data_IF_732590244861
#
_entry.id   IF_732590244861
#
_cell.length_a   1.000
_cell.length_b   1.000
_cell.length_c   1.000
_cell.angle_alpha   90.00
_cell.angle_beta   90.00
_cell.angle_gamma   90.00
#
_symmetry.space_group_name_H-M   'P 1'
#
loop_
_entity.id
_entity.type
_entity.pdbx_description
1 polymer ?
#
# COMPACT_ATOMS: atom_id res chain seq x y z
N UNK A 1 13.45 9.66 -23.95
CA UNK A 1 12.71 9.48 -22.41
C UNK A 1 13.85 8.53 -21.87
N UNK A 2 14.34 8.92 -21.02
CA UNK A 2 15.22 8.16 -20.17
C UNK A 2 14.60 8.09 -18.87
N UNK A 3 14.43 7.26 -18.07
CA UNK A 3 13.98 7.50 -16.73
C UNK A 3 15.09 6.57 -15.81
N UNK A 4 14.98 7.48 -14.76
CA UNK A 4 15.42 6.89 -13.18
C UNK A 4 15.03 6.71 -12.54
N UNK A 5 14.62 4.85 -12.23
CA UNK A 5 13.85 4.55 -11.05
C UNK A 5 14.82 4.97 -9.58
N UNK A 6 13.83 6.12 -9.04
CA UNK A 6 14.49 6.60 -7.40
C UNK A 6 13.78 5.11 -6.46
N UNK A 7 14.09 4.15 -6.78
CA UNK A 7 13.72 3.05 -5.69
C UNK A 7 14.55 1.75 -5.97
N UNK A 8 14.11 0.71 -5.34
CA UNK A 8 14.97 -0.60 -5.02
C UNK A 8 14.55 -1.74 -5.45
N UNK A 9 14.84 -2.76 -5.26
CA UNK A 9 14.08 -4.19 -5.09
C UNK A 9 13.00 -4.48 -6.58
N UNK A 10 11.99 -5.07 -5.88
CA UNK A 10 11.32 -5.80 -6.91
C UNK A 10 10.43 -4.52 -7.82
N UNK A 11 10.00 -3.70 -7.25
CA UNK A 11 9.61 -2.37 -7.78
C UNK A 11 10.32 -1.69 -8.84
N UNK A 12 11.46 -1.04 -8.26
CA UNK A 12 12.35 -1.00 -9.42
C UNK A 12 12.91 -1.94 -10.13
N UNK A 13 13.07 -3.39 -10.42
CA UNK A 13 12.37 -4.39 -11.41
C UNK A 13 11.55 -4.14 -12.04
N UNK A 14 10.34 -3.87 -11.96
CA UNK A 14 8.61 -3.91 -12.19
C UNK A 14 8.77 -2.98 -13.23
N UNK A 15 9.63 -1.75 -12.81
CA UNK A 15 9.87 -0.12 -13.80
C UNK A 15 10.51 -0.57 -14.61
N UNK A 16 11.57 -1.08 -14.72
CA UNK A 16 12.35 -1.56 -15.10
C UNK A 16 11.98 -2.27 -16.48
N UNK A 17 11.51 -2.83 -16.29
CA UNK A 17 10.56 -4.03 -17.16
C UNK A 17 9.84 -3.27 -17.92
N UNK A 18 8.92 -2.30 -17.39
CA UNK A 18 7.72 -1.66 -18.12
C UNK A 18 8.49 -0.76 -18.87
N UNK A 19 9.32 0.23 -18.34
CA UNK A 19 10.46 1.03 -19.27
C UNK A 19 10.86 0.42 -21.09
N UNK A 20 11.49 -0.68 -20.41
CA UNK A 20 11.74 -1.40 -21.80
C UNK A 20 11.18 -2.14 -22.62
N UNK A 21 9.94 -2.40 -22.26
CA UNK A 21 8.52 -3.04 -22.93
C UNK A 21 8.37 -1.24 -24.07
N UNK A 22 8.23 -0.81 -23.26
CA UNK A 22 8.18 0.77 -24.31
C UNK A 22 9.46 1.25 -24.75
N UNK A 23 10.58 0.61 -24.90
CA UNK A 23 11.58 1.19 -25.28
C UNK A 23 12.27 2.03 -25.20
N UNK A 24 12.12 2.27 -24.03
CA UNK A 24 13.08 3.66 -22.74
C UNK A 24 13.96 3.17 -21.67
N UNK A 25 15.13 3.79 -22.07
CA UNK A 25 16.80 3.89 -21.40
C UNK A 25 16.20 4.15 -19.85
N UNK A 26 16.39 3.06 -19.04
CA UNK A 26 16.50 3.15 -17.44
C UNK A 26 18.23 3.56 -16.79
N UNK A 27 18.13 3.67 -15.77
CA UNK A 27 18.81 4.63 -14.35
C UNK A 27 18.45 4.13 -13.53
N UNK A 28 19.07 3.05 -12.94
CA UNK A 28 19.14 2.49 -11.28
C UNK A 28 19.69 3.60 -10.25
N UNK A 29 19.23 3.64 -9.51
CA UNK A 29 19.71 4.24 -8.06
C UNK A 29 20.34 3.12 -7.04
N UNK A 30 21.35 2.99 -6.30
CA UNK A 30 21.51 2.00 -5.27
C UNK A 30 22.44 2.71 -4.39
N UNK A 31 22.34 2.26 -3.50
CA UNK A 31 22.96 1.93 -2.29
C UNK A 31 24.16 1.31 -2.14
N UNK A 32 25.21 1.18 -1.14
CA UNK A 32 27.13 0.20 -1.52
C UNK A 32 25.93 -1.06 -0.96
N UNK A 33 24.72 -0.85 -0.16
CA UNK A 33 24.44 -2.83 0.36
C UNK A 33 23.82 -3.02 -0.59
N UNK A 34 23.33 -2.45 -1.68
CA UNK A 34 22.44 -3.06 -2.94
C UNK A 34 23.10 -3.35 -3.96
N UNK A 35 24.60 -2.98 -4.41
CA UNK A 35 25.48 -3.10 -5.38
C UNK A 35 25.04 -4.07 -6.18
N UNK A 36 25.10 -5.31 -5.57
CA UNK A 36 24.61 -6.65 -6.51
C UNK A 36 22.84 -6.97 -6.40
N UNK A 37 21.90 -5.91 -5.93
CA UNK A 37 20.59 -6.02 -6.14
C UNK A 37 20.14 -6.59 -7.54
N UNK A 38 19.10 -7.40 -8.14
CA UNK A 38 19.00 -7.42 -9.01
C UNK A 38 18.28 -6.14 -9.93
N UNK A 39 17.76 -4.73 -9.61
CA UNK A 39 17.69 -3.82 -10.04
C UNK A 39 18.65 -3.06 -11.13
N UNK A 40 19.76 -2.90 -10.04
CA UNK A 40 21.25 -2.45 -10.46
C UNK A 40 21.99 -3.23 -11.85
N UNK A 41 21.45 -4.50 -11.66
CA UNK A 41 22.03 -5.41 -13.06
C UNK A 41 21.38 -5.61 -14.52
N UNK A 42 19.96 -5.02 -14.27
CA UNK A 42 18.69 -4.90 -15.27
C UNK A 42 18.53 -3.33 -15.72
N UNK A 43 18.92 -2.50 -15.36
CA UNK A 43 18.59 -1.25 -15.90
C UNK A 43 20.11 -0.76 -16.71
N UNK A 44 20.27 -0.07 -17.38
CA UNK A 44 21.19 0.43 -18.53
C UNK A 44 22.14 1.08 -18.13
N UNK A 45 21.77 1.65 -17.07
CA UNK A 45 22.72 2.34 -16.81
C UNK A 45 22.63 2.33 -14.34
N UNK A 46 23.53 2.53 -13.76
CA UNK A 46 23.33 2.39 -12.40
C UNK A 46 24.45 3.80 -11.61
N UNK A 47 24.04 4.21 -10.79
CA UNK A 47 24.23 4.94 -9.86
C UNK A 47 24.00 4.81 -8.17
N UNK A 48 25.59 4.78 -7.54
CA UNK A 48 25.47 4.47 -5.96
C UNK A 48 25.38 6.01 -5.91
N UNK A 49 24.14 6.18 -4.93
CA UNK A 49 23.49 7.39 -4.16
C UNK A 49 23.77 7.52 -2.71
N UNK A 50 24.40 6.29 -2.32
CA UNK A 50 25.01 6.53 -0.55
C UNK A 50 25.19 5.21 -0.14
N UNK A 51 25.42 5.18 1.03
CA UNK A 51 25.39 4.51 2.26
C UNK A 51 23.74 2.94 2.22
N UNK A 52 24.61 1.88 2.75
CA UNK A 52 23.67 1.26 3.19
C UNK A 52 21.84 1.71 3.40
N UNK A 53 22.09 2.19 4.70
CA UNK A 53 20.47 2.95 5.25
C UNK A 53 19.92 4.19 4.37
N UNK A 54 18.59 3.93 4.78
CA UNK A 54 18.04 4.69 3.62
C UNK A 54 17.83 5.63 3.63
N UNK A 55 18.14 7.00 5.21
CA UNK A 55 18.19 8.23 5.40
C UNK A 55 19.14 8.86 4.53
N UNK A 56 21.10 7.25 4.38
CA UNK A 56 22.17 8.20 3.96
C UNK A 56 22.03 7.70 2.52
N UNK A 57 21.03 6.75 1.82
CA UNK A 57 21.14 6.89 0.37
C UNK A 57 19.60 6.99 -0.29
N UNK A 58 18.49 6.30 -0.38
CA UNK A 58 17.27 6.19 -1.04
C UNK A 58 16.38 7.29 -0.59
N UNK A 59 16.80 7.98 0.02
CA UNK A 59 16.39 9.34 0.85
C UNK A 59 16.62 10.63 0.66
N UNK A 60 18.26 10.47 0.42
CA UNK A 60 18.83 11.71 -0.30
C UNK A 60 18.33 12.15 -1.31
N UNK A 61 17.53 13.19 -1.61
CA UNK A 61 16.99 13.97 -2.52
C UNK A 61 18.36 14.46 -3.29
N UNK A 62 19.31 15.23 -2.60
CA UNK A 62 20.58 15.75 -3.90
C UNK A 62 21.35 14.95 -4.31
N UNK A 63 21.67 13.53 -4.15
CA UNK A 63 22.22 12.30 -4.12
C UNK A 63 20.89 12.10 -5.52
N UNK A 64 19.73 11.75 -5.51
CA UNK A 64 19.31 11.47 -6.74
C UNK A 64 19.22 12.23 -8.09
N UNK A 65 18.79 13.70 -7.32
CA UNK A 65 18.83 14.76 -8.26
C UNK A 65 20.26 14.85 -9.18
N UNK A 66 21.43 14.56 -8.46
CA UNK A 66 23.09 14.61 -8.97
C UNK A 66 22.90 13.41 -10.31
N UNK A 67 22.21 12.29 -9.79
CA UNK A 67 22.28 11.23 -10.45
C UNK A 67 21.43 11.43 -11.54
N UNK A 68 20.51 12.16 -11.76
CA UNK A 68 19.52 12.35 -12.88
C UNK A 68 20.04 13.42 -13.94
N UNK A 69 21.25 14.20 -13.02
CA UNK A 69 21.85 15.25 -13.88
C UNK A 69 23.31 14.63 -14.49
N UNK A 70 23.62 13.77 -13.86
CA UNK A 70 24.52 13.27 -14.38
C UNK A 70 24.59 12.06 -15.59
N UNK A 71 23.22 11.36 -15.53
CA UNK A 71 22.81 10.75 -16.47
C UNK A 71 21.77 11.03 -17.76
N UNK A 72 21.68 12.55 -17.76
CA UNK A 72 20.55 13.05 -18.89
C UNK A 72 19.54 12.17 -18.45
N UNK A 73 18.82 11.87 -17.21
CA UNK A 73 17.28 11.60 -17.10
C UNK A 73 16.15 12.05 -17.28
N UNK A 74 15.10 12.07 -18.31
CA UNK A 74 14.17 12.99 -18.26
C UNK A 74 13.32 12.82 -17.82
N UNK A 75 13.18 12.03 -16.66
CA UNK A 75 11.66 11.74 -15.87
C UNK A 75 12.23 10.28 -14.62
N UNK A 76 11.58 10.81 -13.58
CA UNK A 76 11.96 10.09 -12.14
C UNK A 76 10.50 9.22 -11.78
N UNK A 77 10.50 7.62 -12.45
CA UNK A 77 9.65 6.62 -11.05
C UNK A 77 10.05 6.70 -9.70
N UNK A 78 9.16 7.06 -8.82
CA UNK A 78 9.79 7.16 -7.54
C UNK A 78 9.18 5.45 -7.06
N UNK A 79 8.58 4.72 -7.36
CA UNK A 79 7.62 3.78 -6.80
C UNK A 79 6.98 3.69 -6.17
N UNK A 80 7.23 3.12 -5.09
CA UNK A 80 6.54 3.33 -3.71
C UNK A 80 6.89 3.32 -2.30
N UNK A 81 6.58 4.07 -1.27
CA UNK A 81 7.92 4.02 0.07
C UNK A 81 8.58 5.44 -0.45
N UNK A 82 9.68 4.75 0.54
CA UNK A 82 10.65 6.19 0.19
C UNK A 82 10.29 8.26 -0.43
N UNK A 83 10.19 7.77 -1.39
CA UNK A 83 10.12 9.73 -1.84
C UNK A 83 8.51 9.57 -2.65
N UNK A 84 8.13 8.59 -2.67
CA UNK A 84 7.19 8.57 -3.61
C UNK A 84 5.60 9.26 -3.41
N UNK A 85 5.24 10.06 -2.11
CA UNK A 85 4.37 10.31 -1.52
C UNK A 85 4.89 11.84 -0.95
N UNK A 86 6.52 11.83 -1.07
CA UNK A 86 7.39 13.22 -1.10
C UNK A 86 6.91 14.62 -2.18
N UNK A 87 5.64 15.32 -1.51
CA UNK A 87 5.18 16.54 -1.81
C UNK A 87 6.48 17.69 -2.43
N UNK A 88 7.52 17.37 -1.84
CA UNK A 88 8.54 18.50 -1.79
C UNK A 88 9.45 17.65 -2.71
N UNK A 89 9.55 16.65 -2.48
CA UNK A 89 10.79 16.04 -4.07
C UNK A 89 10.06 15.75 -5.06
N UNK A 90 8.48 15.86 -5.82
CA UNK A 90 7.80 15.93 -6.89
C UNK A 90 7.95 17.40 -7.04
N UNK A 91 7.97 18.63 -6.20
CA UNK A 91 7.94 19.99 -6.36
C UNK A 91 9.38 20.43 -7.02
N UNK A 92 10.56 19.31 -6.18
CA UNK A 92 11.68 19.81 -6.92
C UNK A 92 11.95 19.36 -8.23
N UNK A 93 11.73 18.42 -8.50
CA UNK A 93 11.20 17.02 -9.79
C UNK A 93 10.58 18.64 -11.07
N UNK A 94 9.82 19.01 -10.87
CA UNK A 94 9.24 20.20 -11.27
C UNK A 94 9.64 21.20 -11.77
N UNK A 95 10.78 21.85 -10.90
CA UNK A 95 11.54 22.86 -10.83
C UNK A 95 12.64 22.66 -11.61
N UNK A 96 13.19 21.24 -11.91
CA UNK A 96 13.82 21.26 -12.52
C UNK A 96 13.75 20.53 -13.86
N UNK A 97 12.66 20.86 -14.26
CA UNK A 97 11.98 20.61 -15.68
C UNK A 97 12.44 18.57 -16.06
N UNK A 98 12.80 17.90 -14.82
CA UNK A 98 12.42 16.11 -14.55
C UNK A 98 10.84 15.98 -14.52
N UNK A 99 10.00 14.94 -15.29
CA UNK A 99 9.10 14.57 -15.17
C UNK A 99 8.87 13.51 -13.86
N UNK A 100 8.21 14.33 -13.26
CA UNK A 100 8.04 12.75 -12.28
C UNK A 100 6.74 12.09 -12.32
N UNK A 101 6.93 10.83 -12.55
CA UNK A 101 6.25 9.66 -12.98
C UNK A 101 5.28 9.31 -11.48
N UNK A 102 4.11 10.44 -11.45
CA UNK A 102 3.17 10.15 -10.65
C UNK A 102 2.35 11.25 -10.49
N UNK A 103 0.95 11.41 -9.54
CA UNK A 103 0.54 12.46 -9.53
C UNK A 103 1.21 14.46 -8.89
N UNK A 104 0.41 15.32 -9.33
CA UNK A 104 1.01 16.37 -9.21
C UNK A 104 1.73 16.56 -7.73
N UNK A 105 2.65 18.02 -7.39
CA UNK A 105 2.82 17.91 -6.03
C UNK A 105 1.85 18.20 -5.30
N UNK A 106 1.14 19.07 -5.56
CA UNK A 106 0.14 19.56 -4.79
C UNK A 106 -1.07 18.95 -4.13
N UNK A 107 -1.65 17.57 -5.54
CA UNK A 107 -2.39 16.60 -5.11
C UNK A 107 -1.54 15.33 -4.44
N UNK A 108 -0.05 15.30 -4.20
CA UNK A 108 0.25 14.70 -2.95
C UNK A 108 0.39 15.10 -1.42
N UNK A 109 0.48 16.73 -1.93
CA UNK A 109 0.26 17.32 -0.21
C UNK A 109 -1.53 17.64 0.30
N UNK A 110 -2.06 17.93 -0.82
CA UNK A 110 -3.73 18.12 -0.46
C UNK A 110 -3.92 16.33 0.24
N UNK A 111 -3.61 14.73 -0.40
CA UNK A 111 -4.62 13.86 -0.47
C UNK A 111 -3.18 13.26 1.10
N UNK A 112 -2.14 13.39 1.09
CA UNK A 112 -1.43 12.84 2.33
C UNK A 112 -1.52 13.44 3.46
N UNK A 113 -2.30 14.96 3.34
CA UNK A 113 -2.74 15.49 4.86
C UNK A 113 -4.44 14.88 4.87
N UNK A 114 -4.28 13.77 6.18
CA UNK A 114 -5.37 13.57 6.53
C UNK A 114 -7.09 14.34 6.64
N UNK A 115 -6.72 15.25 7.24
CA UNK A 115 -8.29 16.52 7.33
C UNK A 115 -8.28 16.83 5.98
N UNK A 116 -7.17 17.34 5.10
CA UNK A 116 -7.96 17.94 3.77
C UNK A 116 -8.39 16.29 2.79
N UNK A 117 -7.26 15.51 2.80
CA UNK A 117 -8.44 13.96 2.18
C UNK A 117 -9.58 13.96 2.84
N UNK A 118 -9.88 13.77 3.90
CA UNK A 118 -11.04 13.21 4.36
C UNK A 118 -12.35 14.73 4.05
N UNK A 119 -11.54 15.97 3.95
CA UNK A 119 -12.83 17.07 3.30
C UNK A 119 -12.62 16.77 2.00
N UNK A 120 -12.20 16.42 1.31
CA UNK A 120 -11.70 15.75 -0.25
C UNK A 120 -13.42 14.89 -0.44
N UNK A 121 -12.66 13.52 0.28
CA UNK A 121 -14.02 12.85 0.25
C UNK A 121 -15.25 13.08 0.78
N UNK A 122 -15.31 14.24 1.69
CA UNK A 122 -16.85 14.63 2.27
C UNK A 122 -17.34 15.25 0.85
N UNK A 123 -16.72 16.04 0.49
CA UNK A 123 -16.89 17.17 -1.17
C UNK A 123 -17.33 16.43 -2.06
N UNK A 124 -16.84 14.90 -1.80
CA UNK A 124 -16.82 13.70 -3.22
C UNK A 124 -18.60 13.18 -2.69
N UNK A 125 -18.99 13.68 -1.55
CA UNK A 125 -19.95 12.90 -0.89
C UNK A 125 -19.43 11.46 -0.96
N UNK A 126 -18.11 10.95 -0.47
CA UNK A 126 -18.11 9.80 0.13
C UNK A 126 -18.25 9.69 1.39
N UNK A 127 -18.74 8.60 2.55
CA UNK A 127 -18.58 8.48 3.26
C UNK A 127 -17.35 8.56 4.30
N UNK A 128 -16.93 9.56 4.96
CA UNK A 128 -15.86 9.59 6.07
C UNK A 128 -16.15 8.59 7.36
N UNK A 129 -15.30 8.34 8.31
CA UNK A 129 -15.16 8.12 9.49
C UNK A 129 -16.10 8.99 10.53
N UNK A 130 -17.13 8.40 11.07
CA UNK A 130 -17.68 9.72 11.80
C UNK A 130 -16.54 10.46 13.13
N UNK A 131 -16.40 11.56 13.15
CA UNK A 131 -15.34 12.28 14.27
C UNK A 131 -15.76 13.54 14.45
N UNK A 132 -15.41 13.91 15.53
CA UNK A 132 -15.52 15.88 15.77
C UNK A 132 -14.76 16.57 14.41
N UNK A 133 -15.65 17.66 14.34
CA UNK A 133 -15.02 18.62 13.56
C UNK A 133 -13.60 19.25 13.79
N UNK A 134 -13.01 18.84 14.25
CA UNK A 134 -11.70 19.36 14.99
C UNK A 134 -11.45 18.97 16.88
N UNK A 135 -10.92 20.03 17.14
CA UNK A 135 -10.11 19.47 18.68
C UNK A 135 -11.71 19.49 19.38
N UNK A 136 -11.95 18.96 20.65
CA UNK A 136 -12.65 19.34 21.64
C UNK A 136 -11.88 19.16 22.88
N UNK A 137 -11.82 20.13 23.37
CA UNK A 137 -11.24 20.72 24.96
C UNK A 137 -11.79 20.56 25.79
N UNK A 138 -13.00 20.96 25.90
CA UNK A 138 -14.07 20.24 27.47
C UNK A 138 -14.12 18.91 27.26
N UNK A 139 -14.19 18.19 28.49
CA UNK A 139 -14.67 16.66 28.57
C UNK A 139 -16.50 16.91 28.22
N UNK A 140 -17.07 17.85 28.69
CA UNK A 140 -18.96 17.91 28.37
C UNK A 140 -18.98 18.00 27.05
N UNK A 141 -18.41 18.65 26.53
CA UNK A 141 -18.65 18.98 24.93
C UNK A 141 -18.35 17.68 23.85
N UNK A 142 -17.13 17.09 24.49
CA UNK A 142 -16.47 15.96 24.12
C UNK A 142 -17.68 14.81 24.21
N UNK A 143 -17.86 15.09 25.36
CA UNK A 143 -19.23 13.72 25.66
C UNK A 143 -20.70 13.92 24.91
N UNK A 144 -20.90 15.29 24.52
CA UNK A 144 -22.35 15.18 23.74
C UNK A 144 -22.02 15.18 22.07
N UNK A 145 -20.50 15.16 21.79
CA UNK A 145 -19.99 14.57 20.60
C UNK A 145 -19.61 13.02 20.56
N UNK A 146 -19.31 12.30 21.43
CA UNK A 146 -19.49 11.01 21.89
C UNK A 146 -20.35 10.66 21.58
N UNK A 147 -21.57 10.98 22.10
CA UNK A 147 -23.07 10.71 22.08
C UNK A 147 -23.24 10.53 20.49
N UNK A 148 -23.45 11.62 19.86
CA UNK A 148 -23.67 11.54 18.69
C UNK A 148 -22.97 10.66 17.59
N UNK A 149 -21.80 10.47 17.74
CA UNK A 149 -21.01 9.61 17.09
C UNK A 149 -21.26 7.62 17.68
N UNK A 150 -21.54 7.78 18.87
CA UNK A 150 -21.78 6.70 19.34
C UNK A 150 -20.80 6.05 19.84
N UNK A 151 -20.89 4.63 20.82
CA UNK A 151 -19.70 4.18 21.26
C UNK A 151 -19.66 2.76 20.32
N UNK A 152 -18.69 1.96 20.23
CA UNK A 152 -17.21 2.38 21.27
C UNK A 152 -16.78 3.39 20.15
N UNK A 153 -15.62 3.96 20.94
CA UNK A 153 -15.14 5.04 19.78
C UNK A 153 -13.52 5.38 20.19
N UNK A 154 -12.54 5.64 19.38
CA UNK A 154 -11.25 6.17 19.57
C UNK A 154 -11.31 7.60 20.24
N UNK A 155 -10.33 8.06 21.19
CA UNK A 155 -10.25 8.89 22.06
C UNK A 155 -8.75 9.73 20.90
N UNK A 156 -8.29 10.31 20.06
CA UNK A 156 -7.10 10.75 19.80
C UNK A 156 -6.34 12.05 19.98
N UNK A 157 -5.23 12.09 19.96
CA UNK A 157 -4.34 13.00 20.22
C UNK A 157 -4.00 13.78 18.64
N UNK A 158 -4.20 15.08 18.75
CA UNK A 158 -4.10 15.78 17.56
C UNK A 158 -2.84 15.62 16.67
N UNK A 159 -1.26 16.01 17.85
CA UNK A 159 -0.02 15.59 17.93
C UNK A 159 0.36 14.15 18.17
N UNK A 160 -0.32 13.05 18.15
CA UNK A 160 -0.22 12.12 18.75
C UNK A 160 0.10 11.48 17.11
N UNK A 161 1.76 10.30 17.49
CA UNK A 161 1.86 9.74 16.74
C UNK A 161 2.67 8.45 17.00
N UNK A 162 2.61 6.80 16.17
CA UNK A 162 3.09 5.54 17.16
C UNK A 162 2.61 4.75 17.64
N UNK A 163 0.77 5.21 17.91
CA UNK A 163 -0.19 4.64 18.71
C UNK A 163 -0.08 5.35 20.59
N UNK A 164 0.66 6.47 20.92
CA UNK A 164 0.87 7.29 21.94
C UNK A 164 -0.19 7.80 21.47
N UNK A 165 -0.94 8.18 22.74
CA UNK A 165 -2.28 9.25 22.59
C UNK A 165 -3.58 8.94 21.95
N UNK A 166 -3.35 7.33 21.87
CA UNK A 166 -4.94 7.01 21.44
C UNK A 166 -5.56 5.93 22.76
N UNK A 167 -6.67 6.53 22.93
CA UNK A 167 -7.53 5.14 23.75
C UNK A 167 -8.88 4.56 23.27
N UNK A 168 -9.41 4.27 24.06
CA UNK A 168 -10.66 3.40 23.52
C UNK A 168 -11.61 3.61 24.81
N UNK A 169 -12.82 4.53 24.40
CA UNK A 169 -14.27 4.45 25.33
C UNK A 169 -14.94 3.35 24.88
N UNK A 170 -15.35 2.22 25.66
CA UNK A 170 -16.56 1.30 25.46
C UNK A 170 -17.95 1.89 26.38
N UNK A 171 -18.14 2.78 26.70
CA UNK A 171 -19.39 3.04 27.27
C UNK A 171 -18.83 4.52 27.48
N UNK A 172 -20.05 5.20 28.01
CA UNK A 172 -20.25 6.80 28.20
C UNK A 172 -19.63 6.78 29.96
N UNK A 173 -19.62 6.24 30.56
CA UNK A 173 -19.06 5.61 31.37
C UNK A 173 -17.44 5.90 31.47
N UNK A 174 -16.87 5.48 30.67
CA UNK A 174 -15.40 5.31 30.86
C UNK A 174 -14.90 6.13 30.12
N UNK A 175 -15.77 6.73 29.03
CA UNK A 175 -15.30 8.27 27.97
C UNK A 175 -14.31 9.14 28.80
N UNK A 176 -15.37 9.74 30.35
CA UNK A 176 -14.34 10.75 31.15
C UNK A 176 -13.02 10.06 31.05
N UNK A 177 -13.04 9.06 31.95
CA UNK A 177 -11.69 8.77 32.31
C UNK A 177 -10.85 8.34 31.14
N UNK A 178 -11.08 8.24 30.20
CA UNK A 178 -10.18 7.82 28.90
C UNK A 178 -9.75 9.24 28.76
N UNK A 179 -10.95 10.28 28.24
CA UNK A 179 -10.43 11.24 27.92
C UNK A 179 -9.56 12.35 28.71
N UNK A 180 -9.94 12.40 30.22
CA UNK A 180 -8.66 13.33 30.68
C UNK A 180 -7.22 12.28 30.84
N UNK A 181 -7.33 10.74 30.40
CA UNK A 181 -5.83 10.21 30.70
C UNK A 181 -5.21 10.48 29.20
N UNK A 182 -6.03 10.71 28.07
CA UNK A 182 -5.59 10.92 26.84
C UNK A 182 -4.45 12.30 26.51
N UNK A 183 -5.68 13.70 27.10
CA UNK A 183 -5.23 14.62 27.41
C UNK A 183 -3.71 14.68 28.03
N UNK A 184 -3.58 14.43 29.19
CA UNK A 184 -2.64 14.08 29.93
C UNK A 184 -1.49 13.68 29.25
N UNK A 185 -1.69 12.07 28.84
CA UNK A 185 -0.76 11.94 28.00
C UNK A 185 -0.32 12.83 26.55
N UNK A 186 -0.94 13.00 26.38
CA UNK A 186 -0.71 14.36 24.87
C UNK A 186 -0.13 15.28 25.45
N UNK A 187 -0.47 15.61 26.43
CA UNK A 187 0.39 17.39 26.89
C UNK A 187 1.85 16.70 27.25
N UNK A 188 1.70 15.60 28.39
CA UNK A 188 3.21 15.10 28.09
C UNK A 188 4.16 14.71 27.28
N UNK A 189 3.70 14.05 26.20
CA UNK A 189 4.25 13.42 25.08
C UNK A 189 4.51 14.32 23.95
N UNK A 190 3.72 14.97 24.19
CA UNK A 190 4.10 16.75 22.63
C UNK A 190 3.52 17.83 23.17
N UNK A 191 3.63 18.42 24.30
CA UNK A 191 3.36 19.95 24.79
C UNK A 191 2.08 20.44 24.12
N UNK A 192 1.06 19.26 23.46
CA UNK A 192 -0.27 19.85 23.23
C UNK A 192 -1.45 18.55 23.48
N UNK A 193 -2.31 19.53 24.12
CA UNK A 193 -3.55 18.76 24.89
C UNK A 193 -4.77 18.39 24.12
N UNK A 194 -4.39 18.58 22.80
CA UNK A 194 -5.74 18.80 21.73
C UNK A 194 -6.29 17.36 21.35
N UNK A 195 -7.29 17.00 21.67
CA UNK A 195 -8.01 15.66 21.98
C UNK A 195 -9.15 15.82 19.98
N UNK A 196 -9.40 14.91 19.24
CA UNK A 196 -10.31 14.54 18.65
C UNK A 196 -10.86 13.08 18.28
N UNK A 197 -12.64 13.22 18.57
CA UNK A 197 -13.00 11.71 18.72
C UNK A 197 -13.42 11.74 17.32
N UNK A 198 -12.97 9.70 17.27
CA UNK A 198 -13.37 9.21 16.07
C UNK A 198 -14.25 8.10 16.18
N UNK A 199 -15.08 7.20 15.74
CA UNK A 199 -15.68 6.29 15.79
C UNK A 199 -14.76 5.09 15.67
N UNK A 200 -14.98 4.18 16.23
CA UNK A 200 -14.13 3.31 16.38
C UNK A 200 -14.99 2.34 15.48
N UNK A 201 -14.45 1.96 14.36
CA UNK A 201 -15.24 0.69 12.96
C UNK A 201 -15.04 -0.64 14.08
N UNK A 202 -15.54 -1.47 14.45
CA UNK A 202 -15.49 -3.15 14.78
C UNK A 202 -15.21 -3.80 13.89
N UNK A 203 -14.23 -4.77 13.62
CA UNK A 203 -13.88 -5.75 13.39
C UNK A 203 -14.35 -5.31 11.52
N UNK A 204 -13.14 -4.26 11.48
CA UNK A 204 -12.99 -4.03 9.52
C UNK A 204 -12.38 -4.43 9.30
N UNK A 205 -13.02 -4.92 7.57
CA UNK A 205 -12.41 -4.84 6.16
C UNK A 205 -11.67 -3.75 5.83
N UNK A 206 -10.29 -3.91 5.50
CA UNK A 206 -9.44 -3.00 4.59
C UNK A 206 -9.90 -3.24 3.16
N UNK A 207 -10.58 -2.45 2.53
CA UNK A 207 -11.05 -2.74 1.15
C UNK A 207 -9.96 -1.45 0.52
N UNK A 208 -9.68 -1.43 -0.80
CA UNK A 208 -9.19 0.32 -1.09
C UNK A 208 -9.18 -0.65 -3.36
N UNK A 209 -9.25 0.61 -3.74
CA UNK A 209 -10.10 0.67 -5.09
C UNK A 209 -8.54 1.42 -5.82
N UNK A 210 -8.29 0.63 -6.62
CA UNK A 210 -7.17 1.14 -7.91
C UNK A 210 -7.98 2.10 -8.85
N UNK A 211 -7.10 3.26 -9.10
CA UNK A 211 -7.70 4.69 -9.71
C UNK A 211 -6.24 4.76 -11.01
N UNK A 212 -6.37 5.12 -11.87
CA UNK A 212 -5.66 5.47 -12.89
C UNK A 212 -6.30 6.72 -13.70
N UNK A 213 -5.58 7.60 -13.74
CA UNK A 213 -6.13 9.42 -14.27
C UNK A 213 -4.79 9.79 -15.33
N UNK A 214 -5.73 10.20 -16.38
CA UNK A 214 -4.39 10.93 -17.50
C UNK A 214 -4.17 12.52 -17.37
N UNK A 215 -3.19 13.43 -17.53
CA UNK A 215 -3.47 14.97 -17.78
C UNK A 215 -4.84 15.73 -18.70
N UNK A 216 -5.85 14.56 -18.75
CA UNK A 216 -6.63 15.16 -19.76
C UNK A 216 -8.34 14.71 -19.23
N UNK A 217 -7.79 14.48 -18.09
CA UNK A 217 -9.56 14.43 -17.28
C UNK A 217 -10.09 13.29 -17.30
N UNK A 218 -9.68 12.03 -17.73
CA UNK A 218 -9.90 10.74 -17.74
C UNK A 218 -9.52 9.86 -17.15
N UNK A 219 -10.72 9.32 -16.00
CA UNK A 219 -10.40 8.50 -14.45
C UNK A 219 -10.57 7.53 -14.50
N UNK A 220 -10.23 6.39 -14.57
CA UNK A 220 -10.93 5.07 -14.20
C UNK A 220 -10.74 4.14 -12.94
N UNK A 221 -11.85 3.21 -12.32
CA UNK A 221 -11.08 2.53 -11.55
C UNK A 221 -10.79 0.96 -11.94
N UNK A 222 -10.02 0.19 -11.40
CA UNK A 222 -9.40 -1.09 -12.03
C UNK A 222 -10.23 -1.94 -10.68
N UNK A 223 -11.10 -1.67 -9.98
CA UNK A 223 -12.10 -2.34 -8.81
C UNK A 223 -11.41 -2.53 -7.94
N UNK A 224 -11.98 -3.05 -7.02
CA UNK A 224 -11.28 -3.44 -5.50
C UNK A 224 -10.01 -4.48 -5.09
N UNK A 225 -9.70 -3.87 -3.85
CA UNK A 225 -8.30 -4.88 -3.61
C UNK A 225 -9.53 -5.44 -2.10
N UNK A 226 -9.15 -6.56 -1.45
CA UNK A 226 -9.55 -6.91 -0.08
C UNK A 226 -8.29 -7.15 0.22
N UNK A 227 -7.64 -6.07 1.29
CA UNK A 227 -6.45 -6.16 1.93
C UNK A 227 -6.70 -6.41 3.65
N UNK A 228 -7.25 -7.38 4.03
CA UNK A 228 -7.76 -6.78 5.78
C UNK A 228 -6.77 -8.29 6.11
N UNK A 229 -5.97 -8.96 4.88
CA UNK A 229 -5.25 -10.04 5.92
C UNK A 229 -3.90 -9.36 6.25
N UNK A 230 -3.87 -8.60 7.68
CA UNK A 230 -2.64 -7.97 7.95
C UNK A 230 -2.26 -8.43 9.49
N UNK A 231 -0.60 -8.25 9.62
CA UNK A 231 -0.09 -8.20 10.54
C UNK A 231 0.34 -6.91 11.17
N UNK A 232 -0.12 -6.94 12.47
CA UNK A 232 0.55 -5.03 12.80
C UNK A 232 0.56 -4.35 11.77
N UNK A 233 -0.97 -4.26 10.92
CA UNK A 233 -1.51 -3.36 9.78
C UNK A 233 -0.05 -3.14 9.06
N UNK A 234 0.02 -4.35 8.72
CA UNK A 234 0.93 -4.71 7.61
C UNK A 234 0.17 -5.55 6.90
N UNK A 235 -0.02 -5.65 4.83
CA UNK A 235 -0.77 -6.56 4.21
C UNK A 235 0.63 -8.12 4.28
N UNK A 236 -0.62 -8.85 4.06
CA UNK A 236 0.25 -10.22 3.87
C UNK A 236 -0.43 -10.95 2.80
N UNK A 237 -1.26 -10.26 2.39
CA UNK A 237 -2.05 -11.28 1.71
C UNK A 237 -3.44 -10.14 1.05
N UNK A 238 -3.88 -10.19 -0.18
CA UNK A 238 -4.16 -9.23 -0.89
C UNK A 238 -4.60 -10.31 -1.64
N UNK A 239 -6.44 -9.87 -1.95
CA UNK A 239 -7.01 -10.34 -3.09
C UNK A 239 -8.11 -9.77 -4.00
N UNK A 240 -8.77 -9.92 -5.21
CA UNK A 240 -9.57 -9.05 -5.66
C UNK A 240 -10.03 -10.06 -6.90
N UNK A 241 -11.44 -9.91 -6.97
CA UNK A 241 -12.52 -8.62 -6.09
C UNK A 241 -12.63 -9.65 -4.87
N UNK A 242 -13.63 -8.53 -3.58
CA UNK A 242 -13.16 -9.06 -2.60
C UNK A 242 -14.61 -10.34 -2.47
N UNK A 243 -14.25 -10.86 -1.42
CA UNK A 243 -15.16 -12.12 -1.78
C UNK A 243 -16.34 -11.85 -0.96
N UNK A 244 -16.46 -10.46 0.11
CA UNK A 244 -17.39 -9.73 0.71
C UNK A 244 -17.85 -8.75 0.06
N UNK A 245 -17.65 -8.35 -1.31
CA UNK A 245 -18.47 -7.08 -2.12
C UNK A 245 -18.96 -7.52 -3.11
N UNK A 246 -20.44 -7.10 -3.35
CA UNK A 246 -21.30 -7.76 -4.74
C UNK A 246 -21.35 -6.35 -5.47
N UNK A 247 -21.70 -6.71 -6.36
CA UNK A 247 -21.24 -5.64 -7.77
C UNK A 247 -22.32 -4.04 -7.38
N UNK A 248 -23.10 -4.38 -6.34
CA UNK A 248 -23.57 -2.92 -6.67
C UNK A 248 -22.72 -1.95 -5.58
N UNK A 249 -22.46 -2.48 -4.99
CA UNK A 249 -21.68 -1.87 -3.27
C UNK A 249 -20.47 -2.08 -4.18
N UNK A 250 -19.15 -2.77 -5.24
CA UNK A 250 -18.42 -2.51 -6.03
C UNK A 250 -18.82 -1.05 -7.03
N UNK A 251 -19.96 -0.50 -7.80
CA UNK A 251 -20.16 0.11 -8.10
C UNK A 251 -19.94 1.45 -7.59
N UNK A 252 -20.31 1.05 -6.18
CA UNK A 252 -20.58 2.90 -5.56
C UNK A 252 -19.32 2.87 -4.74
N UNK A 253 -18.53 2.23 -4.07
CA UNK A 253 -17.01 2.03 -4.28
C UNK A 253 -15.68 2.35 -5.13
N UNK A 254 -15.92 2.64 -6.53
CA UNK A 254 -15.56 2.93 -7.71
C UNK A 254 -15.97 4.32 -8.10
N UNK A 255 -17.16 4.37 -8.02
CA UNK A 255 -17.74 5.90 -8.40
C UNK A 255 -17.17 6.87 -7.07
N UNK A 256 -17.13 6.56 -5.92
CA UNK A 256 -16.33 6.90 -4.78
C UNK A 256 -15.04 7.77 -4.62
N UNK A 257 -14.33 6.45 -5.16
CA UNK A 257 -13.13 6.45 -5.34
C UNK A 257 -12.77 7.97 -6.67
N UNK A 258 -13.04 7.49 -7.97
CA UNK A 258 -13.41 8.05 -9.09
C UNK A 258 -13.79 9.92 -8.55
N UNK A 259 -14.69 10.11 -7.88
CA UNK A 259 -15.38 11.48 -7.32
C UNK A 259 -13.98 12.17 -6.50
N UNK A 260 -13.20 11.13 -5.84
CA UNK A 260 -12.55 11.71 -4.99
C UNK A 260 -11.22 12.05 -5.82
N UNK A 261 -10.93 11.16 -6.89
CA UNK A 261 -9.99 11.20 -7.81
C UNK A 261 -10.23 12.84 -8.51
N UNK A 262 -11.33 13.05 -9.04
CA UNK A 262 -11.54 14.67 -9.83
C UNK A 262 -11.72 15.74 -9.02
N UNK A 263 -12.15 15.59 -7.60
CA UNK A 263 -11.86 16.62 -6.91
C UNK A 263 -10.67 17.00 -6.54
N UNK A 264 -9.35 16.21 -6.58
CA UNK A 264 -8.24 16.45 -6.10
C UNK A 264 -7.74 16.80 -7.54
N UNK A 265 -8.12 17.05 -8.73
CA UNK A 265 -7.49 17.24 -9.92
C UNK A 265 -6.18 15.99 -9.98
N UNK A 266 -6.50 14.68 -9.44
CA UNK A 266 -5.60 13.50 -9.76
C UNK A 266 -5.46 13.42 -11.12
N UNK A 267 -4.07 12.73 -11.04
CA UNK A 267 -3.65 12.16 -12.40
C UNK A 267 -2.57 11.28 -11.90
N UNK A 268 -2.13 10.21 -13.11
CA UNK A 268 -1.48 8.91 -12.58
C UNK A 268 -2.27 7.79 -11.75
N UNK A 269 -1.44 7.09 -11.40
CA UNK A 269 -1.86 5.58 -10.42
C UNK A 269 -1.98 6.04 -9.24
N UNK A 270 -3.23 5.60 -7.96
CA UNK A 270 -3.56 5.77 -7.28
C UNK A 270 -4.45 4.72 -6.32
N UNK A 271 -4.43 5.03 -4.93
CA UNK A 271 -5.22 4.07 -4.23
C UNK A 271 -6.14 4.65 -3.29
N UNK A 272 -7.75 4.59 -3.41
CA UNK A 272 -8.30 4.58 -2.61
C UNK A 272 -8.99 3.45 -1.60
N UNK A 273 -8.27 3.90 0.09
CA UNK A 273 -8.38 3.07 0.84
C UNK A 273 -9.69 3.56 1.69
N UNK A 274 -10.76 2.37 1.97
CA UNK A 274 -11.89 2.30 2.95
C UNK A 274 -11.94 1.39 3.75
N UNK A 275 -12.09 1.97 5.30
CA UNK A 275 -12.76 0.47 5.99
C UNK A 275 -14.49 0.07 5.73
N UNK A 276 -14.47 -1.41 5.80
CA UNK A 276 -15.77 -1.91 5.70
C UNK A 276 -16.16 -1.92 6.90
N UNK A 277 -17.60 -1.97 7.29
CA UNK A 277 -18.12 -2.75 8.45
C UNK A 277 -18.90 -4.08 8.42
N UNK A 278 -19.15 -4.91 9.55
CA UNK A 278 -20.22 -5.80 9.35
C UNK A 278 -21.20 -5.45 8.91
N UNK A 279 -21.99 -4.46 8.48
CA UNK A 279 -23.37 -4.27 7.71
C UNK A 279 -22.83 -3.65 6.41
N UNK A 280 -21.56 -4.01 6.01
CA UNK A 280 -21.41 -3.57 4.74
C UNK A 280 -21.30 -1.49 4.41
N UNK A 281 -21.33 -1.44 5.26
CA UNK A 281 -21.10 0.19 5.29
C UNK A 281 -19.13 0.66 4.83
N UNK A 282 -19.10 1.75 4.14
CA UNK A 282 -17.74 2.00 3.91
C UNK A 282 -17.44 3.00 4.18
N UNK A 283 -16.03 3.22 5.14
CA UNK A 283 -15.46 4.62 4.76
C UNK A 283 -14.54 5.31 4.37
N UNK A 284 -14.16 6.19 4.00
CA UNK A 284 -12.87 6.38 3.23
C UNK A 284 -11.98 6.64 4.97
N UNK A 285 -11.03 5.93 4.60
CA UNK A 285 -9.59 5.66 5.42
C UNK A 285 -8.87 7.08 5.08
N UNK A 286 -8.04 6.55 3.63
CA UNK A 286 -7.10 7.65 3.00
C UNK A 286 -7.09 7.21 1.59
N UNK A 287 -6.05 7.92 1.09
CA UNK A 287 -5.76 7.82 -0.49
C UNK A 287 -3.95 7.70 -0.27
N UNK A 288 -3.23 6.64 -1.23
CA UNK A 288 -2.22 6.20 -1.27
C UNK A 288 -2.21 7.01 -2.85
N UNK A 289 -1.44 8.36 -2.64
CA UNK A 289 -0.87 8.90 -3.99
C UNK A 289 -0.04 8.12 -5.06
N UNK A 290 0.62 6.97 -5.16
CA UNK A 290 1.49 6.17 -5.80
C UNK A 290 0.92 4.80 -6.38
N UNK A 291 1.43 4.33 -6.70
CA UNK A 291 1.77 2.24 -6.86
C UNK A 291 1.28 1.70 -5.61
N UNK A 292 1.27 0.73 -5.28
CA UNK A 292 0.91 0.06 -4.55
C UNK A 292 1.58 -1.85 -4.92
N UNK A 293 1.94 -2.11 -3.66
CA UNK A 293 2.60 -3.65 -4.06
C UNK A 293 1.79 -4.66 -4.53
N UNK A 294 0.72 -4.42 -3.59
CA UNK A 294 -0.44 -5.14 -4.33
C UNK A 294 -0.99 -4.90 -5.96
N UNK A 295 -0.64 -3.87 -6.85
CA UNK A 295 -1.08 -3.58 -7.90
C UNK A 295 -1.29 -4.61 -8.79
N UNK A 296 -0.09 -5.50 -8.69
CA UNK A 296 -0.39 -6.84 -9.66
C UNK A 296 -1.67 -7.60 -9.51
N UNK A 297 -2.09 -7.73 -8.62
CA UNK A 297 -3.69 -8.38 -8.92
C UNK A 297 -4.85 -7.89 -9.64
N UNK A 298 -4.71 -6.13 -9.51
CA UNK A 298 -5.71 -5.56 -10.37
C UNK A 298 -4.88 -6.17 -11.47
N UNK A 299 -3.88 -5.83 -12.23
CA UNK A 299 -3.42 -5.81 -13.09
C UNK A 299 -3.63 -7.30 -14.11
N UNK A 300 -3.71 -8.54 -13.11
CA UNK A 300 -3.65 -9.80 -13.43
C UNK A 300 -5.58 -10.02 -13.29
N UNK A 301 -6.11 -9.31 -13.18
CA UNK A 301 -7.47 -9.29 -13.06
C UNK A 301 -8.21 -8.50 -14.10
N UNK A 302 -7.91 -7.12 -14.77
CA UNK A 302 -8.21 -6.60 -15.33
C UNK A 302 -7.48 -6.65 -17.03
N UNK A 303 -6.25 -7.13 -16.93
CA UNK A 303 -5.64 -7.15 -18.18
C UNK A 303 -5.02 -5.59 -18.97
N UNK A 304 -4.68 -4.60 -17.41
CA UNK A 304 -4.32 -3.64 -17.63
C UNK A 304 -3.07 -3.18 -17.00
N UNK A 305 -2.14 -3.23 -17.98
CA UNK A 305 -0.45 -2.93 -17.41
C UNK A 305 -0.56 -1.68 -16.58
N UNK A 306 -0.67 -1.46 -14.96
CA UNK A 306 -0.59 0.17 -14.53
C UNK A 306 0.72 0.66 -14.67
N UNK A 307 1.56 0.31 -14.91
CA UNK A 307 3.25 0.69 -14.51
C UNK A 307 3.45 1.49 -15.88
N UNK A 308 3.15 0.67 -17.48
CA UNK A 308 3.36 1.07 -18.95
C UNK A 308 1.97 2.45 -18.88
N UNK A 309 0.88 1.87 -17.94
CA UNK A 309 0.11 3.43 -18.53
C UNK A 309 0.51 4.55 -17.40
N UNK A 310 1.23 4.29 -16.13
CA UNK A 310 1.88 5.42 -15.74
C UNK A 310 2.67 6.18 -16.60
N UNK A 311 3.33 5.40 -16.88
CA UNK A 311 4.67 6.06 -17.71
C UNK A 311 3.86 6.65 -19.12
N UNK A 312 3.05 6.04 -19.79
CA UNK A 312 2.52 7.07 -20.83
C UNK A 312 2.03 8.23 -20.32
N UNK A 313 0.70 8.33 -19.43
CA UNK A 313 0.59 9.66 -18.23
C UNK A 313 1.51 10.61 -18.28
N UNK A 314 2.86 10.02 -17.82
CA UNK A 314 3.64 11.23 -17.41
C UNK A 314 3.96 11.69 -19.18
N UNK A 315 4.43 11.13 -19.82
CA UNK A 315 4.40 11.26 -21.32
C UNK A 315 3.33 12.04 -21.93
N UNK A 316 1.99 12.60 -21.56
CA UNK A 316 1.08 13.20 -22.21
C UNK A 316 0.30 12.53 -22.36
N UNK A 317 0.21 10.97 -22.84
CA UNK A 317 -0.87 10.64 -23.12
C UNK A 317 -2.25 10.36 -22.39
N UNK A 318 -3.09 9.88 -23.18
CA UNK A 318 -4.27 9.93 -22.55
C UNK A 318 -4.27 8.38 -22.25
N UNK A 319 -5.32 7.85 -21.23
CA UNK A 319 -5.32 6.37 -21.27
C UNK A 319 -6.33 5.72 -22.20
N UNK A 320 -5.26 4.47 -22.67
CA UNK A 320 -5.37 3.37 -23.46
C UNK A 320 -7.08 2.55 -23.54
N UNK A 321 -7.74 2.70 -22.51
CA UNK A 321 -9.37 1.96 -22.56
C UNK A 321 -9.93 3.20 -21.25
N UNK A 322 -11.70 2.91 -21.74
CA UNK A 322 -12.41 3.39 -20.82
C UNK A 322 -13.02 2.58 -19.98
N UNK A 323 -13.73 3.14 -18.53
CA UNK A 323 -14.13 2.53 -17.60
C UNK A 323 -15.01 1.22 -17.85
N UNK A 324 -16.13 1.23 -19.27
CA UNK A 324 -16.67 -0.05 -19.77
C UNK A 324 -16.01 -1.16 -20.53
N UNK A 325 -14.82 -0.87 -20.16
CA UNK A 325 -13.86 -1.87 -21.31
C UNK A 325 -13.13 -2.80 -20.05
N UNK A 326 -13.46 -2.29 -18.55
CA UNK A 326 -13.01 -2.91 -18.02
C UNK A 326 -13.42 -4.49 -17.42
N UNK A 327 -13.12 -5.00 -17.19
CA UNK A 327 -14.29 -6.75 -16.60
C UNK A 327 -13.23 -7.05 -15.56
N UNK A 328 -14.34 -7.73 -14.82
CA UNK A 328 -13.56 -8.53 -13.31
C UNK A 328 -13.98 -9.92 -13.10
N UNK A 329 -13.04 -10.65 -14.21
CA UNK A 329 -13.24 -12.31 -14.51
C UNK A 329 -12.18 -12.64 -13.99
N UNK A 330 -12.64 -14.01 -12.82
CA UNK A 330 -11.96 -14.60 -11.97
C UNK A 330 -11.62 -13.89 -10.75
N UNK A 331 -10.81 -15.08 -9.91
CA UNK A 331 -9.76 -14.01 -8.69
C UNK A 331 -8.51 -14.15 -8.88
N UNK A 332 -7.81 -13.04 -8.18
CA UNK A 332 -7.01 -13.03 -7.76
C UNK A 332 -6.11 -12.83 -6.56
N UNK A 333 -4.85 -13.68 -5.81
CA UNK A 333 -4.42 -13.19 -4.71
C UNK A 333 -3.55 -12.56 -5.07
N UNK A 334 -2.54 -12.01 -3.66
CA UNK A 334 -1.19 -11.65 -4.32
C UNK A 334 -0.70 -12.09 -2.41
N UNK A 335 0.13 -13.30 -2.31
CA UNK A 335 0.97 -13.35 -1.09
C UNK A 335 2.64 -12.87 -0.82
N UNK A 336 2.60 -12.27 0.12
CA UNK A 336 4.12 -10.95 -0.28
C UNK A 336 5.23 -12.48 0.78
N UNK A 337 5.74 -12.81 0.00
CA UNK A 337 7.14 -13.93 0.90
C UNK A 337 8.00 -12.86 1.27
N UNK A 338 8.45 -13.11 2.33
CA UNK A 338 9.41 -12.23 3.54
C UNK A 338 10.32 -13.16 3.95
N UNK A 339 11.42 -12.80 4.10
CA UNK A 339 12.11 -12.81 4.72
C UNK A 339 12.21 -12.89 6.01
N UNK A 340 11.27 -13.74 6.73
CA UNK A 340 10.42 -13.42 8.16
C UNK A 340 10.51 -15.00 8.91
N UNK A 341 10.50 -14.87 9.87
CA UNK A 341 10.09 -16.68 10.67
C UNK A 341 9.14 -16.35 11.08
N UNK A 342 8.09 -16.67 10.64
CA UNK A 342 6.50 -16.80 11.62
C UNK A 342 6.22 -17.62 12.72
N UNK A 343 6.94 -18.48 12.92
CA UNK A 343 6.73 -19.34 14.37
C UNK A 343 7.75 -18.60 15.25
N UNK A 344 8.48 -17.65 14.85
CA UNK A 344 8.98 -16.73 16.37
C UNK A 344 8.58 -15.30 16.13
N UNK A 345 7.63 -15.28 15.89
CA UNK A 345 6.76 -13.48 15.59
C UNK A 345 6.95 -12.73 14.49
N UNK A 346 7.22 -13.32 13.20
CA UNK A 346 8.00 -12.81 12.61
C UNK A 346 9.02 -11.95 12.73
N UNK A 347 9.77 -12.35 13.23
CA UNK A 347 11.33 -12.12 13.02
C UNK A 347 12.06 -11.73 11.86
N UNK A 348 12.34 -10.61 11.29
CA UNK A 348 13.67 -10.31 9.95
C UNK A 348 14.19 -11.47 10.22
N UNK A 349 14.66 -12.18 8.87
CA UNK A 349 15.91 -13.54 8.75
C UNK A 349 17.00 -12.55 7.37
N UNK A 350 17.09 -11.55 7.36
CA UNK A 350 18.05 -11.03 6.15
C UNK A 350 19.09 -12.03 6.11
N UNK A 351 19.24 -12.77 5.19
CA UNK A 351 21.00 -13.52 4.80
C UNK A 351 20.82 -13.72 3.66
N UNK A 352 21.87 -14.71 3.05
CA UNK A 352 22.38 -15.23 1.59
C UNK A 352 21.67 -16.58 1.38
N UNK A 353 20.64 -16.40 0.29
CA UNK A 353 19.85 -16.90 -0.72
C UNK A 353 20.97 -18.26 -0.91
N UNK A 354 20.73 -19.51 -0.50
CA UNK A 354 21.76 -20.33 -0.84
C UNK A 354 20.97 -21.13 -1.90
N UNK A 355 19.74 -21.09 -2.35
CA UNK A 355 18.57 -21.73 -3.11
C UNK A 355 17.60 -20.83 -3.01
N UNK A 356 16.94 -20.06 -4.51
CA UNK A 356 15.81 -19.71 -4.62
C UNK A 356 15.75 -20.22 -5.84
N UNK A 357 14.39 -21.06 -5.51
CA UNK A 357 13.76 -21.88 -6.72
C UNK A 357 12.26 -21.04 -7.19
N UNK A 358 12.09 -20.30 -7.66
CA UNK A 358 10.16 -19.85 -7.54
C UNK A 358 9.76 -21.00 -8.36
N UNK A 359 8.53 -20.82 -8.19
CA UNK A 359 7.30 -21.78 -8.76
C UNK A 359 7.15 -20.76 -10.22
N UNK A 360 6.12 -22.00 -10.60
CA UNK A 360 5.73 -21.29 -12.46
C UNK A 360 4.12 -21.78 -12.90
N UNK A 361 4.53 -22.06 -13.72
CA UNK A 361 3.24 -22.82 -14.69
C UNK A 361 1.84 -21.58 -14.35
N UNK A 362 0.55 -22.38 -15.10
CA UNK A 362 -0.23 -21.51 -15.64
C UNK A 362 -0.82 -21.05 -14.21
N UNK A 363 -0.69 -19.90 -14.78
CA UNK A 363 -1.61 -18.78 -13.94
C UNK A 363 -0.95 -18.15 -12.63
N UNK A 364 0.36 -18.57 -12.64
CA UNK A 364 1.40 -18.10 -11.71
C UNK A 364 2.31 -17.02 -11.94
N UNK A 365 2.20 -15.62 -11.64
CA UNK A 365 3.14 -14.39 -12.04
C UNK A 365 3.85 -14.47 -10.70
N UNK A 366 5.14 -14.05 -10.89
CA UNK A 366 5.76 -13.62 -9.36
C UNK A 366 6.97 -12.93 -9.94
N UNK A 367 6.97 -11.49 -9.23
CA UNK A 367 7.36 -10.27 -9.50
C UNK A 367 8.45 -10.70 -8.01
N UNK A 368 9.86 -10.71 -8.10
CA UNK A 368 10.84 -10.36 -7.25
C UNK A 368 12.07 -9.89 -7.75
N UNK A 369 13.28 -9.36 -7.00
CA UNK A 369 14.40 -8.83 -7.35
C UNK A 369 15.43 -10.00 -6.50
N UNK A 370 14.89 -10.77 -6.00
CA UNK A 370 15.79 -12.24 -5.72
C UNK A 370 16.35 -12.96 -6.40
N UNK A 371 17.54 -13.79 -6.37
CA UNK A 371 17.98 -14.74 -7.25
C UNK A 371 18.96 -15.50 -6.30
N UNK A 372 19.39 -16.71 -6.62
CA UNK A 372 20.14 -17.88 -6.07
C UNK A 372 21.65 -16.39 -5.90
N UNK A 373 22.24 -17.00 -4.70
CA UNK A 373 23.19 -16.11 -4.39
C UNK A 373 23.30 -15.00 -3.75
N UNK A 374 22.22 -14.41 -4.20
CA UNK A 374 21.69 -12.84 -3.24
C UNK A 374 21.62 -12.94 -1.99
N UNK A 375 22.43 -11.67 -1.13
CA UNK A 375 22.36 -11.38 0.14
C UNK A 375 21.32 -10.31 0.43
N UNK A 376 20.46 -10.66 1.26
CA UNK A 376 19.18 -10.37 1.64
C UNK A 376 19.87 -9.05 2.78
N UNK A 377 20.20 -7.96 2.48
CA UNK A 377 20.87 -7.16 3.45
C UNK A 377 19.46 -6.25 4.65
N UNK A 378 20.07 -6.59 5.81
CA UNK A 378 19.16 -5.84 7.20
C UNK A 378 18.76 -4.78 7.15
N UNK A 379 18.96 -3.65 5.76
CA UNK A 379 18.65 -2.21 6.29
C UNK A 379 17.23 -2.30 5.45
N UNK A 380 17.09 -2.87 4.61
CA UNK A 380 15.31 -2.31 4.17
C UNK A 380 14.24 -3.44 4.70
N UNK A 381 13.18 -3.37 3.95
CA UNK A 381 11.95 -4.52 4.14
C UNK A 381 12.19 -5.30 3.55
N UNK A 382 11.47 -6.74 4.23
CA UNK A 382 12.12 -8.20 4.32
C UNK A 382 11.67 -8.72 3.04
N UNK A 383 10.76 -7.71 1.75
CA UNK A 383 10.10 -8.70 0.93
C UNK A 383 11.24 -9.64 -0.23
N UNK A 384 11.18 -10.83 -0.52
CA UNK A 384 11.82 -11.55 -1.32
C UNK A 384 11.08 -11.58 -2.56
N UNK A 385 10.02 -11.68 -2.53
CA UNK A 385 9.27 -12.19 -3.72
C UNK A 385 7.23 -11.67 -3.49
N UNK A 386 6.77 -11.10 -4.45
CA UNK A 386 4.95 -11.21 -4.49
C UNK A 386 4.87 -12.61 -5.66
N UNK A 387 3.85 -13.57 -4.67
CA UNK A 387 3.55 -14.77 -5.42
C UNK A 387 2.05 -14.07 -5.91
N UNK A 388 1.82 -13.95 -7.17
CA UNK A 388 0.46 -13.34 -7.27
C UNK A 388 -0.20 -14.79 -8.23
N UNK A 389 -1.93 -15.42 -8.53
CA UNK A 389 -1.99 -16.49 -8.49
C UNK A 389 -3.60 -15.81 -8.81
N UNK A 390 -3.99 -16.48 -10.10
CA UNK A 390 -5.25 -16.29 -10.73
C UNK A 390 -5.77 -17.25 -11.34
N UNK A 391 -6.76 -17.69 -10.38
CA UNK A 391 -8.04 -18.71 -10.63
C UNK A 391 -9.42 -18.16 -11.26
N UNK A 392 -10.11 -19.38 -11.90
CA UNK A 392 -11.21 -19.41 -12.46
C UNK A 392 -12.58 -18.60 -11.46
N UNK A 393 -12.21 -18.75 -10.33
CA UNK A 393 -12.68 -18.34 -8.83
C UNK A 393 -11.89 -18.57 -7.54
N UNK A 394 -12.07 -17.84 -6.72
CA UNK A 394 -11.64 -18.11 -5.12
C UNK A 394 -10.81 -19.29 -5.19
N UNK A 395 -11.74 -20.69 -5.00
CA UNK A 395 -11.37 -21.86 -4.83
C UNK A 395 -10.26 -22.42 -5.63
N UNK A 396 -10.77 -21.96 -7.16
CA UNK A 396 -9.96 -22.17 -8.13
C UNK A 396 -8.52 -21.89 -7.77
N UNK A 397 -8.16 -20.66 -7.40
CA UNK A 397 -6.82 -19.55 -7.31
C UNK A 397 -6.18 -20.32 -5.77
N UNK A 398 -7.34 -20.83 -4.82
CA UNK A 398 -6.57 -21.18 -3.44
C UNK A 398 -5.73 -22.78 -3.73
N UNK A 399 -6.61 -23.33 -5.14
CA UNK A 399 -5.71 -24.94 -5.47
C UNK A 399 -4.21 -24.34 -5.86
N UNK A 400 -4.56 -23.43 -7.10
CA UNK A 400 -3.02 -23.03 -7.43
C UNK A 400 -2.48 -22.96 -7.08
N UNK A 401 -2.59 -21.52 -5.89
CA UNK A 401 -2.00 -21.37 -4.84
C UNK A 401 -0.90 -22.50 -3.75
N UNK A 402 -1.83 -23.15 -3.35
CA UNK A 402 -1.20 -24.47 -2.61
C UNK A 402 -0.20 -25.06 -3.12
N UNK A 403 -0.49 -25.47 -4.50
CA UNK A 403 0.56 -25.98 -5.45
C UNK A 403 1.69 -24.77 -5.79
N UNK A 404 1.87 -23.65 -5.58
CA UNK A 404 2.49 -22.77 -5.86
C UNK A 404 3.66 -22.21 -4.77
N UNK A 405 3.09 -22.35 -3.82
CA UNK A 405 3.47 -22.00 -2.57
C UNK A 405 4.53 -23.58 -1.80
N UNK A 406 4.17 -24.42 -2.21
CA UNK A 406 4.86 -25.98 -1.91
C UNK A 406 6.09 -25.83 -3.22
N UNK A 407 6.40 -25.49 -4.44
CA UNK A 407 6.86 -25.59 -5.38
C UNK A 407 7.86 -24.40 -5.25
N UNK A 408 7.72 -23.54 -4.43
CA UNK A 408 8.72 -22.07 -3.89
C UNK A 408 9.59 -23.31 -3.13
N UNK A 409 11.29 -23.13 -3.03
CA UNK A 409 11.76 -23.61 -2.51
C UNK A 409 12.72 -22.53 -2.31
N UNK A 410 12.70 -21.94 -0.78
CA UNK A 410 14.28 -20.67 -0.35
C UNK A 410 14.79 -21.35 0.55
N UNK A 411 15.74 -21.42 0.68
CA UNK A 411 16.85 -21.94 1.57
C UNK A 411 18.34 -20.93 1.62
N UNK A 412 18.56 -20.50 2.96
CA UNK A 412 19.40 -19.73 4.15
C UNK A 412 18.80 -18.48 4.81
N UNK A 413 17.58 -18.43 4.60
CA UNK A 413 16.67 -17.77 5.18
C UNK A 413 15.16 -18.54 5.75
N UNK A 414 14.46 -17.87 6.85
CA UNK A 414 13.27 -18.26 6.76
C UNK A 414 12.44 -17.30 6.01
N UNK A 415 10.96 -17.85 5.64
CA UNK A 415 9.81 -17.15 4.81
C UNK A 415 8.87 -17.29 5.45
N UNK A 416 7.62 -16.38 4.61
CA UNK A 416 6.73 -16.43 5.05
C UNK A 416 5.67 -17.78 4.56
N UNK A 417 6.15 -18.54 4.35
CA UNK A 417 5.61 -19.61 2.86
C UNK A 417 4.83 -20.67 3.85
N UNK A 418 5.32 -20.98 4.94
CA UNK A 418 4.38 -21.71 6.17
C UNK A 418 3.35 -21.16 6.63
N UNK A 419 3.67 -19.98 6.85
CA UNK A 419 2.11 -19.14 7.37
C UNK A 419 1.21 -18.75 5.67
N UNK A 420 1.81 -18.49 5.05
CA UNK A 420 0.67 -18.43 3.44
C UNK A 420 0.01 -20.02 3.83
N UNK A 421 0.67 -20.97 3.48
CA UNK A 421 0.05 -22.78 3.36
C UNK A 421 -0.76 -22.42 4.76
N UNK A 422 -0.65 -22.55 5.71
CA UNK A 422 -1.30 -22.42 6.88
C UNK A 422 -2.75 -22.02 6.84
N UNK A 423 -2.79 -20.36 6.18
CA UNK A 423 -3.77 -19.42 5.94
C UNK A 423 -4.83 -20.27 4.86
N UNK A 424 -3.97 -21.22 3.87
CA UNK A 424 -4.98 -22.05 2.58
C UNK A 424 -5.46 -22.92 3.21
N UNK A 425 -5.26 -23.67 4.91
CA UNK A 425 -5.87 -24.52 5.25
C UNK A 425 -6.80 -24.16 6.45
N UNK A 426 -6.78 -22.64 7.05
CA UNK A 426 -7.71 -22.37 8.15
C UNK A 426 -9.16 -21.74 7.47
N UNK A 427 -10.27 -22.63 8.23
CA UNK A 427 -11.68 -22.93 8.00
C UNK A 427 -11.89 -21.41 7.61
N UNK A 428 -11.68 -20.01 8.37
CA UNK A 428 -11.87 -18.82 8.48
C UNK A 428 -11.84 -17.99 7.47
N UNK A 429 -10.25 -18.56 6.82
CA UNK A 429 -10.05 -17.83 5.62
C UNK A 429 -10.56 -18.62 4.35
N UNK A 430 -10.64 -19.77 4.26
CA UNK A 430 -11.27 -20.42 3.35
C UNK A 430 -12.78 -20.13 3.59
N UNK A 431 -13.45 -19.57 4.00
CA UNK A 431 -14.81 -18.90 4.38
C UNK A 431 -14.63 -17.65 4.26
N UNK A 432 -13.89 -16.82 4.23
CA UNK A 432 -13.87 -15.66 4.68
C UNK A 432 -14.61 -14.87 5.57
N UNK A 433 -14.46 -15.23 6.48
CA UNK A 433 -15.01 -14.87 7.52
C UNK A 433 -13.24 -14.59 8.71
N UNK A 434 -12.79 -13.10 8.37
CA UNK A 434 -11.89 -12.42 8.86
C UNK A 434 -12.18 -11.27 8.84
N UNK A 435 -11.12 -10.40 9.31
CA UNK A 435 -11.11 -8.59 9.64
C UNK A 435 -9.43 -8.52 10.05
N UNK A 436 -9.52 -7.03 9.99
CA UNK A 436 -7.98 -6.92 10.19
C UNK A 436 -7.19 -7.33 11.57
N UNK A 437 -8.10 -7.46 12.30
CA UNK A 437 -7.56 -7.95 13.46
C UNK A 437 -7.20 -9.55 13.40
N UNK A 438 -7.69 -10.32 12.48
CA UNK A 438 -7.35 -11.62 12.36
C UNK A 438 -6.07 -12.45 12.88
N UNK A 439 -4.89 -11.83 12.09
CA UNK A 439 -3.52 -12.63 12.60
C UNK A 439 -3.11 -12.18 13.66
N UNK A 440 -3.23 -10.97 14.22
CA UNK A 440 -2.51 -10.57 15.53
C UNK A 440 -3.64 -11.75 16.28
N UNK A 441 -5.02 -11.63 16.45
CA UNK A 441 -5.64 -12.60 16.92
C UNK A 441 -4.99 -14.17 17.30
N UNK A 442 -4.74 -14.56 15.72
CA UNK A 442 -3.94 -16.17 15.61
C UNK A 442 -2.69 -16.25 16.85
N UNK A 443 -2.22 -14.95 16.59
CA UNK A 443 -1.00 -14.69 17.82
C UNK A 443 -1.36 -14.84 18.98
N UNK A 444 -2.33 -13.74 19.59
CA UNK A 444 -2.50 -13.61 20.75
C UNK A 444 -2.75 -15.07 21.30
N UNK A 445 -3.18 -16.16 20.66
CA UNK A 445 -3.85 -17.26 21.05
C UNK A 445 -2.87 -18.09 20.78
N UNK A 446 -1.75 -18.60 20.54
CA UNK A 446 -0.46 -18.77 20.80
C UNK A 446 -0.32 -19.84 19.61
N UNK A 447 -0.99 -19.37 18.16
CA UNK A 447 -0.66 -20.11 17.06
C UNK A 447 0.56 -19.76 16.63
N UNK A 448 1.42 -20.89 16.31
CA UNK A 448 2.49 -21.06 15.54
C UNK A 448 2.21 -21.16 13.67
N UNK A 449 3.02 -21.16 13.12
CA UNK A 449 2.78 -20.67 11.36
C UNK A 449 3.39 -21.74 11.09
#
# INVERSE_FOLDING_TARGET
MKVLIANRGEIAVRIIRACHDLGLQTVAVYSKADSEALHVLLADEAICVGDGPSVDSYLKVANILSACEVTGADAIHPGYGFLSENAKFAAICESCNLNFIGPSHEAISKLGNKAHAKTIAKKAKCPVIPGTNGIVNDVADALKEARKIGFPLFIKASAGGGGKGIRVASSEKEFVKQFIAAQTEAEASFNNSDIYLEKMIMNPRHIEVQIIADKHGHIVHLGERDCSIQRRRQKLIEETPSPKINAHLRKKLGAAAVNIAKIAKYYSCGTVEFLLDEKNNYYFMEMNTRIQVEHTISEELTNVDLVKEQIKVAMGKRLSFKQKEIEFRGHVFEFRINAEDPSNNFQPSPGKLKYYIPPGGPNVRLDSACYSGYVIPPYYDSMIAKLIIKGKDRKDAIKIAKRALKEFHIQGVKSTIGFHLYMLEDEKFLNSDYNLNYIDDLIAKGCKF
#
